data_IF_411301002036
#
_entry.id   IF_411301002036
#
_cell.length_a   1.000
_cell.length_b   1.000
_cell.length_c   1.000
_cell.angle_alpha   90.00
_cell.angle_beta   90.00
_cell.angle_gamma   90.00
#
_symmetry.space_group_name_H-M   'P 1'
#
loop_
_entity.id
_entity.type
_entity.pdbx_description
1 polymer ?
#
# COMPACT_ATOMS: atom_id res chain seq x y z
N UNK A 1 -0.02 -25.72 2.01
CA UNK A 1 -0.29 -24.53 3.29
C UNK A 1 -2.01 -24.59 3.10
N UNK A 2 -2.49 -25.39 4.47
CA UNK A 2 -3.71 -25.50 5.15
C UNK A 2 -3.90 -23.87 5.64
N UNK A 3 -5.25 -23.62 5.10
CA UNK A 3 -5.83 -22.40 5.15
C UNK A 3 -6.72 -22.83 6.32
N UNK A 4 -5.94 -22.79 7.96
CA UNK A 4 -7.02 -22.65 8.75
C UNK A 4 -7.52 -21.75 9.36
N UNK A 5 -8.79 -20.89 9.46
CA UNK A 5 -9.47 -20.46 9.35
C UNK A 5 -9.62 -20.39 11.23
N UNK A 6 -9.32 -18.74 11.40
CA UNK A 6 -8.44 -18.64 13.14
C UNK A 6 -9.79 -18.71 13.46
N UNK A 7 -10.22 -19.76 15.03
CA UNK A 7 -11.48 -19.48 15.41
C UNK A 7 -11.16 -18.78 16.73
N UNK A 8 -11.75 -17.64 16.82
CA UNK A 8 -11.74 -16.33 17.35
C UNK A 8 -12.50 -16.20 18.58
N UNK A 9 -13.17 -17.07 18.85
CA UNK A 9 -14.26 -18.02 20.35
C UNK A 9 -13.11 -18.39 21.08
N UNK A 10 -11.81 -18.58 21.07
CA UNK A 10 -10.64 -19.51 21.70
C UNK A 10 -9.73 -18.42 21.80
N UNK A 11 -9.72 -17.17 21.69
CA UNK A 11 -8.26 -16.19 21.70
C UNK A 11 -8.91 -15.65 22.49
N UNK A 12 -7.44 -15.32 23.35
CA UNK A 12 -7.04 -14.37 24.31
C UNK A 12 -6.24 -13.18 23.84
N UNK A 13 -7.08 -11.97 23.59
CA UNK A 13 -6.74 -10.94 23.12
C UNK A 13 -5.74 -9.99 23.83
N UNK A 14 -5.40 -10.43 25.23
CA UNK A 14 -4.57 -9.53 26.55
C UNK A 14 -2.97 -10.36 26.05
N UNK A 15 -2.95 -11.68 25.33
CA UNK A 15 -1.53 -12.48 25.02
C UNK A 15 -1.03 -12.05 23.56
N UNK A 16 -1.57 -11.59 22.76
CA UNK A 16 -0.82 -11.21 21.58
C UNK A 16 0.46 -10.39 21.53
N UNK A 17 1.25 -11.46 20.63
CA UNK A 17 2.72 -10.95 20.27
C UNK A 17 2.40 -10.41 18.61
N UNK A 18 3.75 -9.57 18.73
CA UNK A 18 3.97 -9.24 17.11
C UNK A 18 4.24 -10.71 16.39
N UNK A 19 4.13 -11.64 17.40
CA UNK A 19 4.83 -12.82 15.73
C UNK A 19 3.26 -13.83 15.58
N UNK A 20 2.43 -13.56 16.74
CA UNK A 20 0.71 -13.72 16.18
C UNK A 20 0.26 -12.83 15.14
N UNK A 21 0.21 -11.23 14.91
CA UNK A 21 0.26 -10.43 14.48
C UNK A 21 0.59 -10.83 12.66
N UNK A 22 1.94 -11.93 12.41
CA UNK A 22 1.92 -12.08 11.46
C UNK A 22 1.56 -13.16 10.90
N UNK A 23 0.56 -14.15 11.46
CA UNK A 23 -0.12 -15.13 10.63
C UNK A 23 -1.43 -15.32 10.21
N UNK A 24 -2.07 -13.71 10.61
CA UNK A 24 -3.22 -13.15 10.03
C UNK A 24 -3.03 -12.79 8.48
N UNK A 25 -3.91 -13.96 7.43
CA UNK A 25 -4.50 -13.38 6.29
C UNK A 25 -5.10 -12.36 6.26
N UNK A 26 -5.43 -12.22 4.63
CA UNK A 26 -6.71 -10.93 4.52
C UNK A 26 -7.98 -11.24 4.99
N UNK A 27 -8.56 -12.22 5.00
CA UNK A 27 -10.11 -12.46 5.38
C UNK A 27 -9.83 -12.39 7.02
N UNK A 28 -8.78 -13.11 7.62
CA UNK A 28 -8.88 -12.96 8.72
C UNK A 28 -9.13 -11.29 9.67
N UNK A 29 -8.34 -10.64 8.95
CA UNK A 29 -8.31 -9.60 8.90
C UNK A 29 -9.66 -8.23 8.60
N UNK A 30 -9.90 -8.59 7.54
CA UNK A 30 -10.93 -8.31 7.29
C UNK A 30 -12.30 -8.08 8.34
N UNK A 31 -12.13 -9.25 8.91
CA UNK A 31 -12.94 -10.00 9.77
C UNK A 31 -13.12 -8.96 10.93
N UNK A 32 -11.16 -9.16 11.55
CA UNK A 32 -11.41 -8.31 13.06
C UNK A 32 -11.56 -7.01 13.00
N UNK A 33 -11.48 -6.48 11.54
CA UNK A 33 -12.03 -4.87 11.28
C UNK A 33 -13.11 -4.71 11.54
N UNK A 34 -14.02 -5.93 11.23
CA UNK A 34 -15.72 -5.72 11.47
C UNK A 34 -16.21 -5.97 13.22
N UNK A 35 -15.30 -6.48 13.97
CA UNK A 35 -15.65 -6.77 15.30
C UNK A 35 -15.90 -5.83 16.03
N UNK A 36 -17.01 -4.62 15.88
CA UNK A 36 -16.91 -3.60 16.23
C UNK A 36 -17.08 -3.37 17.48
N UNK A 37 -17.95 -4.98 18.20
CA UNK A 37 -18.55 -4.68 19.72
C UNK A 37 -17.49 -5.29 20.78
N UNK A 38 -15.89 -5.76 19.99
CA UNK A 38 -15.06 -5.73 20.78
C UNK A 38 -13.83 -4.97 20.68
N UNK A 39 -13.66 -3.51 20.79
CA UNK A 39 -12.66 -2.73 20.66
C UNK A 39 -11.24 -2.96 20.13
N UNK A 40 -11.26 -3.85 21.16
CA UNK A 40 -9.95 -3.98 21.10
C UNK A 40 -9.00 -5.16 19.57
N UNK A 41 -10.58 -5.88 19.27
CA UNK A 41 -10.67 -6.37 17.64
C UNK A 41 -9.85 -5.91 16.51
N UNK A 42 -10.34 -4.73 16.13
CA UNK A 42 -9.98 -3.94 15.36
C UNK A 42 -8.35 -3.02 15.62
N UNK A 43 -8.12 -3.11 16.59
CA UNK A 43 -6.92 -2.38 17.33
C UNK A 43 -5.51 -3.67 16.78
N UNK A 44 -6.25 -4.87 16.99
CA UNK A 44 -5.02 -5.54 16.37
C UNK A 44 -4.86 -6.06 15.22
N UNK A 45 -6.03 -6.26 14.30
CA UNK A 45 -6.22 -5.87 13.01
C UNK A 45 -5.41 -4.84 12.07
N UNK A 46 -5.17 -3.28 12.78
CA UNK A 46 -4.61 -2.28 12.44
C UNK A 46 -3.26 -2.55 12.60
N UNK A 47 -2.55 -3.44 13.95
CA UNK A 47 -1.32 -3.03 14.18
C UNK A 47 -0.80 -4.44 13.56
N UNK A 48 -1.31 -5.29 12.87
CA UNK A 48 -1.15 -6.39 11.93
C UNK A 48 -1.18 -6.54 10.44
N UNK A 49 -1.92 -5.19 10.53
CA UNK A 49 -2.19 -4.38 9.04
C UNK A 49 -1.03 -3.57 8.63
N UNK A 50 -0.65 -2.68 10.47
CA UNK A 50 0.67 -2.02 9.51
C UNK A 50 2.04 -2.76 9.37
N UNK A 51 2.06 -3.98 10.81
CA UNK A 51 3.24 -4.80 10.34
C UNK A 51 3.85 -5.70 9.09
N UNK A 52 1.96 -5.90 8.85
CA UNK A 52 2.36 -6.47 6.53
C UNK A 52 3.00 -5.40 5.92
N UNK A 53 2.72 -4.29 6.31
CA UNK A 53 3.23 -2.77 5.32
C UNK A 53 4.64 -2.75 5.11
N UNK A 54 5.45 -1.98 4.34
CA UNK A 54 6.34 -1.66 4.26
C UNK A 54 7.23 -0.55 5.48
N UNK A 55 5.70 0.22 5.83
CA UNK A 55 5.98 1.34 6.92
C UNK A 55 6.27 0.28 8.30
N UNK A 56 5.87 -1.08 8.14
CA UNK A 56 5.94 -1.32 9.71
C UNK A 56 4.77 -0.14 10.94
N UNK A 57 5.22 -0.70 12.27
CA UNK A 57 3.72 -0.59 12.90
C UNK A 57 4.64 1.13 13.55
N UNK A 58 5.54 1.23 13.56
CA UNK A 58 6.15 2.55 13.89
C UNK A 58 6.32 4.01 12.68
N UNK A 59 5.30 3.60 11.84
CA UNK A 59 5.76 4.38 10.22
C UNK A 59 6.73 4.68 10.20
N UNK A 60 8.05 4.19 9.97
CA UNK A 60 9.32 4.51 9.82
C UNK A 60 9.72 5.05 7.99
N UNK A 61 9.31 6.03 7.67
CA UNK A 61 9.13 6.48 6.41
C UNK A 61 10.85 6.03 5.96
N UNK A 62 11.51 6.30 6.24
CA UNK A 62 12.96 6.04 5.57
C UNK A 62 13.36 4.16 5.70
N UNK A 63 12.93 3.53 6.71
CA UNK A 63 12.70 2.23 6.33
C UNK A 63 12.10 1.73 5.29
N UNK A 64 10.47 2.26 5.66
CA UNK A 64 9.94 1.79 3.96
C UNK A 64 10.72 2.12 2.89
N UNK A 65 11.01 3.59 2.55
CA UNK A 65 12.10 3.69 1.51
C UNK A 65 12.65 2.74 1.04
N UNK A 66 13.40 2.62 1.95
CA UNK A 66 14.63 1.75 1.60
C UNK A 66 14.58 0.34 1.61
N UNK A 67 13.14 -0.20 1.98
CA UNK A 67 12.77 -1.40 1.96
C UNK A 67 11.74 -1.49 0.17
N UNK A 68 11.32 -0.29 -0.37
CA UNK A 68 10.87 -0.15 -1.70
C UNK A 68 12.06 -0.16 -2.62
N UNK A 69 13.13 0.79 -2.53
CA UNK A 69 14.44 0.21 -3.24
C UNK A 69 15.19 -1.14 -3.45
N UNK A 70 15.66 -1.93 -1.97
CA UNK A 70 15.74 -3.02 -2.31
C UNK A 70 14.72 -3.93 -2.67
N UNK A 71 13.43 -4.16 -2.87
CA UNK A 71 12.40 -4.54 -2.94
C UNK A 71 13.05 -4.40 -5.13
N UNK A 72 13.07 -2.86 -5.39
CA UNK A 72 13.19 -3.00 -6.73
C UNK A 72 14.85 -2.77 -7.56
N UNK A 73 15.80 -3.54 -6.78
CA UNK A 73 17.16 -3.61 -6.77
C UNK A 73 17.75 -2.42 -7.08
N UNK A 74 17.44 -0.70 -6.84
CA UNK A 74 17.90 0.25 -6.92
C UNK A 74 19.04 0.19 -6.36
N UNK A 75 19.75 0.92 -6.67
CA UNK A 75 21.16 1.90 -5.54
C UNK A 75 20.54 2.39 -4.26
N UNK A 76 20.79 2.02 -3.18
CA UNK A 76 20.42 2.51 -2.26
C UNK A 76 21.14 3.59 -1.66
N UNK A 77 21.61 4.65 -2.09
CA UNK A 77 22.52 5.85 -2.26
C UNK A 77 21.82 6.73 -2.21
N UNK A 78 21.00 7.81 -1.23
CA UNK A 78 20.95 8.77 -0.78
C UNK A 78 21.65 9.57 -1.41
N UNK A 79 21.88 10.66 -2.34
CA UNK A 79 23.01 11.52 -2.62
C UNK A 79 23.00 11.52 -4.30
N UNK A 80 22.85 10.08 -4.95
CA UNK A 80 23.15 10.56 -6.39
C UNK A 80 22.27 9.43 -7.24
N UNK A 81 20.62 10.48 -7.12
CA UNK A 81 19.68 10.48 -8.15
C UNK A 81 18.60 9.85 -8.04
N UNK A 82 18.32 9.72 -6.15
CA UNK A 82 17.09 9.77 -6.23
C UNK A 82 16.70 10.70 -5.03
N UNK A 83 15.27 11.53 -4.92
CA UNK A 83 15.01 12.33 -4.05
C UNK A 83 13.10 12.09 -3.64
N UNK A 84 13.13 12.34 -3.07
CA UNK A 84 11.57 11.74 -1.81
C UNK A 84 10.89 13.13 -1.37
N UNK A 85 9.56 12.88 -1.29
CA UNK A 85 8.35 13.72 -0.84
C UNK A 85 7.74 13.43 -0.53
N UNK A 86 6.90 14.00 0.92
CA UNK A 86 5.45 13.79 1.40
C UNK A 86 4.80 14.43 1.07
N UNK A 87 3.51 13.79 0.52
CA UNK A 87 2.36 14.60 -0.15
C UNK A 87 1.02 14.18 0.01
N UNK A 88 -0.06 14.96 0.23
CA UNK A 88 -1.21 14.33 0.28
C UNK A 88 -1.46 14.24 -1.34
N UNK A 89 -2.45 13.24 -1.95
CA UNK A 89 -2.68 13.37 -3.25
C UNK A 89 -4.16 13.21 -3.54
N UNK A 90 -4.28 13.20 -4.19
CA UNK A 90 -6.04 13.12 -5.11
C UNK A 90 -6.02 11.92 -5.77
N UNK A 91 -6.41 10.70 -5.52
CA UNK A 91 -6.41 9.40 -5.95
C UNK A 91 -6.47 9.17 -7.47
N UNK A 92 -7.57 10.35 -7.91
CA UNK A 92 -7.91 10.16 -9.40
C UNK A 92 -7.18 10.72 -10.11
N UNK A 93 -5.70 11.23 -9.97
CA UNK A 93 -4.93 11.65 -10.47
C UNK A 93 -3.63 10.62 -10.71
N UNK A 94 -3.67 9.14 -10.51
CA UNK A 94 -2.83 8.27 -9.83
C UNK A 94 -3.06 7.07 -10.95
N UNK A 95 -1.27 7.12 -11.53
CA UNK A 95 -1.41 6.08 -12.92
C UNK A 95 -1.41 4.78 -12.42
N UNK A 96 -2.11 3.86 -12.80
CA UNK A 96 -1.62 2.09 -11.99
C UNK A 96 -0.83 1.68 -13.06
N UNK A 97 0.09 0.88 -12.30
CA UNK A 97 1.08 -0.18 -12.59
C UNK A 97 0.50 -1.86 -12.77
N UNK A 98 -0.39 -1.83 -12.14
CA UNK A 98 -0.94 -3.24 -11.94
C UNK A 98 -2.58 -2.94 -12.84
N UNK A 99 -2.59 -4.13 -13.58
CA UNK A 99 -3.97 -4.56 -14.60
C UNK A 99 -5.35 -4.46 -13.83
N UNK A 100 -5.22 -5.11 -12.54
CA UNK A 100 -7.08 -5.71 -12.16
C UNK A 100 -6.33 -5.30 -10.60
N UNK A 101 -7.35 -5.16 -9.44
CA UNK A 101 -6.98 -5.40 -8.03
C UNK A 101 -7.89 -6.81 -7.69
N UNK A 102 -6.77 -7.32 -6.57
CA UNK A 102 -7.56 -8.33 -6.12
C UNK A 102 -8.77 -8.19 -5.20
N UNK A 103 -9.82 -8.87 -5.25
CA UNK A 103 -10.91 -8.55 -4.28
C UNK A 103 -11.01 -8.60 -3.07
N UNK A 104 -10.61 -9.30 -2.56
CA UNK A 104 -10.80 -10.03 -0.97
C UNK A 104 -9.47 -8.76 0.02
N UNK A 105 -8.43 -8.35 -1.23
CA UNK A 105 -7.72 -7.12 -0.54
C UNK A 105 -8.15 -6.36 -0.20
N UNK A 106 -8.93 -5.85 -1.37
CA UNK A 106 -10.24 -4.50 -1.31
C UNK A 106 -11.15 -4.52 -0.63
N UNK A 107 -11.55 -5.68 0.23
CA UNK A 107 -12.76 -5.62 0.83
C UNK A 107 -11.84 -5.18 2.34
N UNK A 108 -10.82 -6.24 2.54
CA UNK A 108 -9.81 -5.73 3.55
C UNK A 108 -9.38 -4.15 3.72
N UNK A 109 -8.76 -3.66 2.59
CA UNK A 109 -8.09 -2.59 2.95
C UNK A 109 -9.51 -1.37 2.95
N UNK A 110 -10.86 -1.33 2.21
CA UNK A 110 -12.04 -1.00 2.69
C UNK A 110 -11.92 -0.75 4.30
N UNK A 111 -12.46 -2.03 4.66
CA UNK A 111 -12.87 -1.79 6.34
C UNK A 111 -11.54 -1.26 7.06
N UNK A 112 -10.02 -1.30 6.52
CA UNK A 112 -9.39 -0.71 7.25
C UNK A 112 -8.94 0.80 7.61
N UNK A 113 -9.67 1.17 6.27
CA UNK A 113 -9.42 2.86 6.35
C UNK A 113 -10.76 3.05 6.68
N UNK A 114 -11.45 2.79 6.80
CA UNK A 114 -12.93 3.14 7.61
C UNK A 114 -12.19 3.48 8.68
N UNK A 115 -12.02 2.08 9.64
CA UNK A 115 -11.63 2.07 10.74
C UNK A 115 -10.60 3.22 11.10
N UNK A 116 -9.58 3.53 10.44
CA UNK A 116 -8.73 4.49 10.42
C UNK A 116 -8.64 5.89 10.46
N UNK A 117 -10.13 6.17 9.56
CA UNK A 117 -10.60 7.56 9.66
C UNK A 117 -11.61 7.64 11.07
N UNK A 118 -12.24 6.73 11.12
CA UNK A 118 -13.02 6.80 12.41
C UNK A 118 -12.23 6.68 13.94
N UNK A 119 -11.14 6.55 13.23
CA UNK A 119 -10.61 6.71 14.52
C UNK A 119 -9.20 7.45 14.98
N UNK A 120 -9.31 8.25 14.00
CA UNK A 120 -8.26 8.62 13.77
C UNK A 120 -6.71 8.51 13.71
N UNK A 121 -6.62 7.41 13.12
CA UNK A 121 -5.68 6.33 13.00
C UNK A 121 -4.53 6.78 12.14
N UNK A 122 -3.39 7.08 12.38
CA UNK A 122 -2.90 6.93 10.57
C UNK A 122 -2.95 6.31 9.73
N UNK A 123 -2.99 6.49 8.30
CA UNK A 123 -3.13 5.94 7.09
C UNK A 123 -1.38 5.84 6.84
N UNK A 124 -1.05 4.55 6.58
CA UNK A 124 0.07 4.07 5.39
C UNK A 124 0.29 5.20 4.34
N UNK A 125 1.10 5.78 3.93
CA UNK A 125 1.41 6.37 2.60
C UNK A 125 1.51 5.12 1.30
N UNK A 126 1.07 5.67 0.45
CA UNK A 126 1.28 4.90 -0.97
C UNK A 126 2.53 5.19 -1.35
N UNK A 127 3.22 4.34 -2.47
CA UNK A 127 4.58 4.73 -2.84
C UNK A 127 3.99 5.62 -4.31
N UNK A 128 4.59 6.16 -4.66
CA UNK A 128 4.26 7.00 -6.31
C UNK A 128 5.39 7.20 -7.07
N UNK A 129 5.81 6.74 -8.47
CA UNK A 129 6.55 7.54 -8.60
C UNK A 129 6.59 8.93 -10.05
N UNK A 130 7.43 10.17 -9.68
CA UNK A 130 7.09 11.24 -10.92
C UNK A 130 7.87 10.81 -11.92
N UNK A 131 7.50 10.40 -12.84
CA UNK A 131 7.81 10.56 -13.96
C UNK A 131 7.20 11.45 -14.92
N UNK A 132 8.75 12.38 -15.33
CA UNK A 132 8.72 13.40 -16.10
C UNK A 132 8.93 12.71 -17.37
N UNK A 133 8.36 12.73 -18.68
CA UNK A 133 8.89 12.90 -19.54
C UNK A 133 8.64 14.40 -20.29
N UNK A 134 9.02 14.67 -21.87
CA UNK A 134 8.84 15.84 -22.48
C UNK A 134 7.77 16.98 -22.42
N UNK A 135 6.53 15.86 -22.32
CA UNK A 135 5.47 16.97 -22.47
C UNK A 135 4.95 16.25 -21.38
N UNK A 136 5.15 15.52 -20.40
CA UNK A 136 4.23 14.86 -19.30
C UNK A 136 5.05 14.58 -18.03
N UNK A 137 3.69 15.23 -16.99
CA UNK A 137 3.93 14.72 -15.54
C UNK A 137 3.31 13.21 -15.20
N UNK A 138 3.54 11.93 -14.91
CA UNK A 138 2.91 10.90 -14.78
C UNK A 138 2.93 10.61 -13.47
N UNK A 139 2.03 10.56 -12.81
CA UNK A 139 1.94 10.27 -11.31
C UNK A 139 2.03 8.56 -11.21
N UNK A 140 2.72 7.86 -11.31
CA UNK A 140 2.77 6.34 -10.82
C UNK A 140 2.76 5.38 -9.93
N UNK A 141 1.37 4.92 -9.71
CA UNK A 141 1.23 4.10 -8.39
C UNK A 141 2.58 2.47 -8.68
N UNK A 142 2.86 2.73 -7.26
CA UNK A 142 4.36 1.89 -7.44
C UNK A 142 3.91 0.93 -6.23
N UNK A 143 3.11 1.03 -5.16
CA UNK A 143 2.47 0.59 -4.12
C UNK A 143 1.42 0.81 -3.35
N UNK A 144 0.69 0.35 -3.12
CA UNK A 144 -0.86 0.91 -2.71
C UNK A 144 -2.21 1.04 -3.74
N UNK A 145 -2.51 0.56 -4.59
CA UNK A 145 -3.47 0.54 -5.61
C UNK A 145 -4.87 0.09 -4.98
N UNK A 146 -4.62 -0.48 -4.31
CA UNK A 146 -6.00 -0.71 -3.29
C UNK A 146 -6.41 0.20 -2.32
N UNK A 147 -5.42 0.77 -2.19
CA UNK A 147 -5.83 2.13 -1.13
C UNK A 147 -6.08 3.29 -2.11
N UNK A 148 -5.53 3.18 -2.70
CA UNK A 148 -5.85 4.59 -3.44
C UNK A 148 -7.39 4.16 -3.85
N UNK A 149 -7.52 3.20 -4.75
CA UNK A 149 -8.79 2.90 -5.30
C UNK A 149 -9.68 3.50 -3.94
N UNK A 150 -10.07 2.45 -2.65
CA UNK A 150 -10.82 2.84 -1.35
C UNK A 150 -10.63 4.47 -1.03
N UNK A 151 -9.41 5.15 -1.36
CA UNK A 151 -9.49 6.46 -0.69
C UNK A 151 -10.60 7.58 -1.80
N UNK A 152 -10.43 6.87 -3.43
CA UNK A 152 -11.17 7.27 -4.27
C UNK A 152 -13.05 7.27 -4.32
N UNK A 153 -12.96 5.66 -3.43
CA UNK A 153 -14.36 5.51 -3.02
C UNK A 153 -15.08 6.72 -1.61
N UNK A 154 -14.25 6.36 -0.90
CA UNK A 154 -13.99 7.49 0.60
C UNK A 154 -13.81 9.05 -0.08
N UNK A 155 -14.13 9.54 -0.87
CA UNK A 155 -13.99 11.00 -1.46
C UNK A 155 -12.36 11.64 -0.30
N UNK A 156 -12.15 10.91 -0.17
CA UNK A 156 -10.43 11.12 0.58
C UNK A 156 -9.23 11.72 -0.35
N UNK A 157 -8.44 12.31 0.30
CA UNK A 157 -6.66 12.51 -0.77
C UNK A 157 -6.06 11.28 0.55
N UNK A 158 -5.22 11.11 -0.52
CA UNK A 158 -4.43 9.59 0.14
C UNK A 158 -3.15 10.14 0.29
N UNK A 159 -2.13 9.96 1.77
CA UNK A 159 -1.35 10.36 2.06
C UNK A 159 -0.34 9.31 0.91
N UNK A 160 0.72 10.20 0.78
CA UNK A 160 1.59 9.43 -0.84
C UNK A 160 3.17 9.96 -0.25
N UNK A 161 4.36 8.93 -0.69
CA UNK A 161 5.76 8.78 -0.75
C UNK A 161 5.98 9.60 -2.30
N UNK A 162 6.21 10.69 -2.63
CA UNK A 162 6.38 10.65 -4.19
C UNK A 162 8.17 10.33 -4.42
N UNK A 163 8.42 9.54 -4.81
CA UNK A 163 10.04 9.45 -5.72
C UNK A 163 9.98 9.55 -6.76
N UNK A 164 11.17 10.48 -6.63
CA UNK A 164 11.44 11.14 -8.35
C UNK A 164 12.97 10.63 -8.00
N UNK A 165 13.27 10.78 -9.26
CA UNK A 165 14.83 9.82 -9.82
C UNK A 165 14.90 11.61 -10.34
N UNK A 166 16.21 11.63 -10.21
CA UNK A 166 17.39 12.53 -10.51
C UNK A 166 18.37 11.88 -11.51
N UNK A 167 18.34 12.04 -12.85
CA UNK A 167 19.14 11.39 -13.67
C UNK A 167 20.21 13.08 -14.32
N UNK A 168 21.48 12.11 -13.38
CA UNK A 168 22.24 13.85 -13.97
C UNK A 168 22.05 13.45 -15.87
N UNK A 169 21.97 14.05 -16.39
CA UNK A 169 21.43 14.28 -18.14
C UNK A 169 23.02 13.74 -18.79
N UNK A 170 24.00 12.93 -18.33
CA UNK A 170 24.86 12.58 -18.79
C UNK A 170 24.98 11.03 -19.13
N UNK A 171 24.07 10.26 -18.70
CA UNK A 171 23.18 8.60 -18.87
C UNK A 171 22.30 8.77 -19.30
N UNK A 172 22.39 7.64 -20.32
CA UNK A 172 20.76 7.42 -21.10
C UNK A 172 19.72 7.22 -19.83
N UNK A 173 19.32 7.72 -19.64
CA UNK A 173 18.11 6.40 -18.50
C UNK A 173 17.54 5.50 -18.97
N UNK A 174 18.42 4.49 -18.25
CA UNK A 174 18.67 3.12 -18.06
C UNK A 174 17.46 2.36 -16.84
N UNK A 175 16.58 3.67 -16.23
CA UNK A 175 15.46 3.57 -15.78
C UNK A 175 14.00 3.42 -16.45
N UNK A 176 13.42 4.34 -17.37
CA UNK A 176 12.42 4.12 -17.78
C UNK A 176 12.40 2.78 -18.61
N UNK A 177 13.39 2.26 -18.96
CA UNK A 177 13.55 0.55 -19.43
C UNK A 177 13.23 -0.52 -18.77
N UNK A 178 14.03 -0.29 -17.03
CA UNK A 178 13.94 -1.26 -16.37
C UNK A 178 13.03 -1.02 -15.46
N UNK A 179 12.19 -0.42 -15.54
CA UNK A 179 10.91 0.18 -14.61
C UNK A 179 9.76 -0.77 -15.32
N UNK A 180 9.29 -1.79 -15.00
CA UNK A 180 7.97 -2.39 -15.45
C UNK A 180 6.74 -2.01 -16.46
N UNK A 181 6.72 -0.52 -16.14
CA UNK A 181 5.48 0.74 -16.55
C UNK A 181 5.78 0.78 -17.85
N UNK A 182 5.86 -0.29 -18.88
CA UNK A 182 6.31 -0.17 -20.10
C UNK A 182 4.41 -0.10 -20.58
N UNK A 183 3.29 0.15 -20.24
CA UNK A 183 2.04 0.34 -20.28
C UNK A 183 1.42 1.17 -19.11
N UNK A 184 1.32 2.03 -18.87
CA UNK A 184 0.57 3.09 -18.29
C UNK A 184 -0.60 4.08 -19.32
N UNK A 185 -1.50 2.71 -18.87
CA UNK A 185 -3.05 3.31 -19.90
C UNK A 185 -4.22 3.75 -19.15
N UNK A 186 -4.25 3.40 -17.56
CA UNK A 186 -5.51 3.53 -16.53
C UNK A 186 -4.81 4.13 -15.07
N UNK A 187 -6.02 4.41 -14.95
CA UNK A 187 -5.71 5.36 -13.94
C UNK A 187 -5.85 4.21 -12.50
N UNK A 188 -5.59 3.89 -11.28
CA UNK A 188 -5.30 3.09 -10.46
C UNK A 188 -7.08 3.33 -9.98
N UNK A 189 -7.66 3.98 -10.41
CA UNK A 189 -9.76 4.26 -9.81
C UNK A 189 -10.40 3.85 -11.08
N UNK A 190 -9.88 3.23 -12.40
CA UNK A 190 -10.32 2.68 -13.33
C UNK A 190 -9.76 1.11 -13.22
N UNK A 191 -9.29 0.58 -12.32
CA UNK A 191 -9.09 -0.42 -12.86
C UNK A 191 -10.12 -2.05 -12.44
N UNK A 192 -10.35 -3.03 -12.98
CA UNK A 192 -11.11 -4.04 -12.57
C UNK A 192 -10.88 -4.77 -10.98
N UNK A 193 -11.86 -5.00 -10.51
CA UNK A 193 -12.13 -5.91 -9.26
C UNK A 193 -12.36 -7.04 -9.40
N UNK A 194 -11.23 -8.04 -9.61
CA UNK A 194 -11.22 -9.90 -9.94
C UNK A 194 -11.79 -10.25 -8.50
N UNK A 195 -12.16 -10.91 -8.55
CA UNK A 195 -13.00 -12.08 -7.10
C UNK A 195 -12.04 -13.17 -8.37
N UNK A 196 -11.11 -13.39 -7.48
CA UNK A 196 -10.08 -15.26 -7.59
C UNK A 196 -11.23 -16.40 -6.80
N UNK A 197 -11.47 -17.05 -8.40
CA UNK A 197 -12.06 -18.62 -8.16
C UNK A 197 -11.02 -19.51 -8.20
N UNK A 198 -10.75 -20.00 -7.37
CA UNK A 198 -9.98 -21.31 -7.26
C UNK A 198 -10.59 -22.30 -8.17
N UNK A 199 -9.60 -22.42 -9.63
CA UNK A 199 -10.08 -23.39 -10.34
C UNK A 199 -9.38 -25.05 -9.41
#
# INVERSE_FOLDING_TARGET
MVNSEIKWEFIDVDEFTIKHLQDFNVKDLTRMFLRVEDPMVPELAYLAFLLKSKWGVTFDIERGIRRTLMQLRLPLFEGKGLSWKERKMNPAKIWASEDSLDFEKFQMVKVALEYMIKNHKPIPPVVVWLIKTESRYNLVCHDGHHRIHVANELKMPIPAIVLEYWIDNREIPILPQKIPYRKINSYVIDLPIEKFVPI
#
